data_IF_073681366192
#
_entry.id   IF_073681366192
#
_cell.length_a   1.000
_cell.length_b   1.000
_cell.length_c   1.000
_cell.angle_alpha   90.00
_cell.angle_beta   90.00
_cell.angle_gamma   90.00
#
_symmetry.space_group_name_H-M   'P 1'
#
loop_
_entity.id
_entity.type
_entity.pdbx_description
1 polymer ?
#
# COMPACT_ATOMS: atom_id res chain seq x y z
N UNK A 1 10.91 7.12 15.07
CA UNK A 1 10.12 6.43 14.02
C UNK A 1 9.78 5.17 14.39
N UNK A 2 8.46 4.40 14.26
CA UNK A 2 8.30 3.54 14.38
C UNK A 2 8.27 2.65 13.06
N UNK A 3 9.14 1.27 13.42
CA UNK A 3 8.89 1.01 11.63
C UNK A 3 7.23 0.36 11.62
N UNK A 4 7.00 1.07 10.18
CA UNK A 4 5.50 0.67 9.62
C UNK A 4 5.39 -0.58 9.24
N UNK A 5 4.52 -1.68 9.45
CA UNK A 5 4.47 -2.85 8.86
C UNK A 5 3.59 -3.01 7.20
N UNK A 6 4.37 -3.51 6.77
CA UNK A 6 4.66 -3.31 5.22
C UNK A 6 3.33 -4.04 5.05
N UNK A 7 3.47 -5.44 5.89
CA UNK A 7 3.14 -7.05 5.44
C UNK A 7 3.64 -7.78 4.69
N UNK A 8 4.87 -7.70 4.17
CA UNK A 8 5.84 -8.65 3.59
C UNK A 8 5.72 -8.17 1.87
N UNK A 9 6.63 -9.34 1.94
CA UNK A 9 6.55 -9.30 -0.21
C UNK A 9 4.81 -9.31 -0.61
N UNK A 10 4.67 -8.75 -1.34
CA UNK A 10 2.94 -9.03 -2.04
C UNK A 10 3.03 -10.02 -2.79
N UNK A 11 3.96 -10.51 -3.16
CA UNK A 11 3.96 -12.12 -4.08
C UNK A 11 5.35 -12.81 -3.99
N UNK A 12 5.16 -14.03 -3.96
CA UNK A 12 6.04 -15.46 -3.68
C UNK A 12 7.24 -14.42 -3.88
N UNK A 13 8.65 -14.42 -3.43
CA UNK A 13 9.88 -14.06 -3.93
C UNK A 13 10.38 -15.68 -4.82
N UNK A 14 11.04 -15.35 -6.17
CA UNK A 14 11.06 -16.59 -6.84
C UNK A 14 13.05 -16.88 -6.18
N UNK A 15 13.70 -15.84 -5.29
CA UNK A 15 14.76 -16.02 -5.03
C UNK A 15 15.06 -15.70 -3.47
N UNK A 16 16.08 -15.55 -3.17
CA UNK A 16 16.61 -15.88 -1.47
C UNK A 16 16.11 -14.49 -1.19
N UNK A 17 15.41 -14.23 -0.01
CA UNK A 17 14.68 -12.75 0.29
C UNK A 17 16.37 -12.05 0.78
N UNK A 18 16.99 -13.16 1.34
CA UNK A 18 18.38 -11.90 2.22
C UNK A 18 19.21 -11.77 1.09
N UNK A 19 19.21 -12.14 0.00
CA UNK A 19 20.73 -11.65 -0.58
C UNK A 19 19.99 -10.88 -2.09
N UNK A 20 18.44 -11.04 -1.58
CA UNK A 20 17.84 -9.93 -3.12
C UNK A 20 16.66 -9.51 -2.54
N UNK A 21 16.47 -8.25 -2.74
CA UNK A 21 15.25 -7.66 -2.24
C UNK A 21 13.76 -8.11 -2.62
N UNK A 22 12.61 -8.32 -1.94
CA UNK A 22 11.76 -8.13 -2.44
C UNK A 22 11.00 -7.14 -3.11
N UNK A 23 10.73 -7.28 -4.19
CA UNK A 23 9.80 -6.02 -4.61
C UNK A 23 9.11 -5.33 -4.46
N UNK A 24 7.70 -5.62 -4.34
CA UNK A 24 6.82 -4.62 -3.89
C UNK A 24 6.48 -5.43 -2.41
N UNK A 25 5.51 -4.52 -1.47
CA UNK A 25 5.43 -5.06 -0.46
C UNK A 25 3.56 -4.98 -0.56
N UNK A 26 2.49 -5.79 0.53
CA UNK A 26 1.80 -6.31 0.27
C UNK A 26 0.92 -4.56 0.58
N UNK A 27 1.66 -3.51 1.63
CA UNK A 27 1.27 -2.11 1.71
C UNK A 27 1.07 -1.53 0.55
N UNK A 28 2.51 -1.75 -0.34
CA UNK A 28 2.46 -0.97 -1.75
C UNK A 28 1.51 -1.36 -2.80
N UNK A 29 1.36 -2.89 -2.86
CA UNK A 29 0.07 -3.01 -3.40
C UNK A 29 -1.50 -2.69 -3.36
N UNK A 30 -1.60 -3.22 -1.72
CA UNK A 30 -2.82 -2.27 -1.69
C UNK A 30 -2.96 -1.16 -1.61
N UNK A 31 -2.19 -0.02 -1.77
CA UNK A 31 -2.28 1.39 -1.80
C UNK A 31 -2.46 1.38 -3.10
N UNK A 32 -1.50 0.59 -4.25
CA UNK A 32 -1.49 0.85 -5.69
C UNK A 32 -3.04 0.11 -5.93
N UNK A 33 -3.89 -0.53 -5.45
CA UNK A 33 -5.20 -0.55 -5.93
C UNK A 33 -6.14 0.32 -5.51
N UNK A 34 -6.08 1.18 -4.15
CA UNK A 34 -6.79 2.07 -3.71
C UNK A 34 -6.46 3.33 -4.56
N UNK A 35 -4.90 3.35 -4.94
CA UNK A 35 -4.82 4.49 -6.41
C UNK A 35 -5.49 4.37 -7.19
N UNK A 36 -5.53 3.18 -7.65
CA UNK A 36 -6.61 3.32 -8.81
C UNK A 36 -8.17 3.50 -9.24
N UNK A 37 -8.55 3.48 -7.85
CA UNK A 37 -9.99 3.33 -7.27
C UNK A 37 -10.26 5.39 -7.13
N UNK A 38 -9.44 5.68 -6.52
CA UNK A 38 -9.05 7.18 -5.84
C UNK A 38 -9.31 8.07 -7.40
N UNK A 39 -7.96 7.95 -8.24
CA UNK A 39 -7.89 8.20 -9.69
C UNK A 39 -9.77 8.40 -10.33
N UNK A 40 -9.71 7.13 -10.34
CA UNK A 40 -11.06 6.33 -11.55
C UNK A 40 -12.35 7.27 -10.82
N UNK A 41 -12.69 7.36 -9.80
CA UNK A 41 -13.49 8.02 -9.41
C UNK A 41 -14.00 9.63 -9.27
N UNK A 42 -13.15 9.77 -10.32
CA UNK A 42 -12.76 11.17 -10.25
C UNK A 42 -12.95 12.22 -8.77
N UNK A 43 -12.01 11.49 -7.63
CA UNK A 43 -12.33 12.18 -6.13
C UNK A 43 -11.14 13.39 -6.47
N UNK A 44 -10.96 13.98 -7.02
CA UNK A 44 -9.89 14.88 -7.41
C UNK A 44 -10.56 16.18 -7.14
N UNK A 45 -11.41 17.01 -5.62
CA UNK A 45 -11.56 17.73 -5.30
C UNK A 45 -10.37 18.80 -5.50
N UNK A 46 -11.04 20.02 -5.32
CA UNK A 46 -9.68 21.20 -5.09
C UNK A 46 -8.60 21.02 -4.52
N UNK A 47 -8.77 20.14 -2.87
CA UNK A 47 -8.53 19.86 -2.05
C UNK A 47 -7.58 18.47 -2.29
N UNK A 48 -7.46 17.25 -3.30
CA UNK A 48 -6.89 16.50 -3.17
C UNK A 48 -5.91 16.50 -4.60
N UNK A 49 -4.53 17.23 -3.68
CA UNK A 49 -3.59 17.14 -4.58
C UNK A 49 -2.79 15.62 -4.56
N UNK A 50 -1.75 15.43 -5.60
CA UNK A 50 -1.07 14.42 -5.23
C UNK A 50 -0.76 13.66 -3.96
N UNK A 51 -0.30 14.15 -2.92
CA UNK A 51 0.24 14.13 -1.57
C UNK A 51 -0.89 13.79 -0.75
N UNK A 52 -2.15 14.11 -1.08
CA UNK A 52 -3.65 13.85 -0.47
C UNK A 52 -4.03 12.01 -0.92
N UNK A 53 -3.63 12.07 -2.34
CA UNK A 53 -4.13 10.79 -3.01
C UNK A 53 -3.34 9.93 -2.94
N UNK A 54 -2.16 10.37 -2.57
CA UNK A 54 -0.72 8.82 -1.72
C UNK A 54 -1.39 8.45 -0.38
N UNK A 55 -1.55 9.81 0.26
CA UNK A 55 -2.10 9.76 1.78
C UNK A 55 -2.77 8.54 1.63
N UNK A 56 -4.55 9.07 1.32
CA UNK A 56 -5.46 8.17 1.36
C UNK A 56 -5.17 6.47 0.70
N UNK A 57 -4.33 6.44 -0.28
CA UNK A 57 -4.23 4.89 -0.69
C UNK A 57 -3.46 4.51 0.30
N UNK A 58 -2.42 4.51 0.96
CA UNK A 58 -1.51 4.19 2.00
C UNK A 58 -2.76 3.82 3.07
N UNK A 59 -3.52 4.73 3.76
CA UNK A 59 -4.25 4.59 4.61
C UNK A 59 -5.34 3.43 4.47
N UNK A 60 -5.34 3.34 3.23
CA UNK A 60 -5.99 2.30 3.09
C UNK A 60 -5.50 0.92 3.33
N UNK A 61 -4.57 0.95 2.63
CA UNK A 61 -3.22 0.09 2.48
C UNK A 61 -3.36 -0.74 3.91
N UNK A 62 -3.07 0.90 4.96
CA UNK A 62 -2.77 0.32 6.25
C UNK A 62 -4.07 -0.71 7.21
N UNK A 63 -5.21 0.37 6.33
CA UNK A 63 -6.47 -0.90 7.38
C UNK A 63 -6.55 -2.20 7.21
N UNK A 64 -6.00 -2.45 4.99
CA UNK A 64 -6.25 -3.34 4.83
C UNK A 64 -5.36 -4.71 6.37
N UNK A 65 -4.20 -4.24 6.19
CA UNK A 65 -3.05 -4.66 6.97
C UNK A 65 -3.37 -5.33 8.23
N UNK A 66 -4.06 -4.13 8.78
CA UNK A 66 -4.57 -4.33 10.35
C UNK A 66 -5.50 -5.22 10.30
N UNK A 67 -6.30 -5.37 9.67
CA UNK A 67 -7.75 -6.41 9.34
C UNK A 67 -6.91 -7.59 9.30
N UNK A 68 -6.36 -7.87 8.59
CA UNK A 68 -5.43 -9.21 8.42
C UNK A 68 -4.66 -9.28 9.47
N UNK A 69 -3.96 -9.17 9.69
CA UNK A 69 -3.63 -9.38 11.20
C UNK A 69 -4.55 -9.72 12.82
N UNK A 70 -6.00 -9.33 12.44
CA UNK A 70 -6.38 -9.38 13.73
C UNK A 70 -7.59 -10.87 13.79
N UNK A 71 -7.26 -11.66 13.36
CA UNK A 71 -7.47 -13.08 13.22
C UNK A 71 -6.46 -14.08 14.53
#
# INVERSE_FOLDING_TARGET
MTKIDDGGPAFPPHHNPETHASGMTLRDWFAGQALVAVLGLGLKSEQADEMGIASISYQVADAMLKERGSS
#
